data_IF_454100698693
#
_entry.id   IF_454100698693
#
_cell.length_a   1.000
_cell.length_b   1.000
_cell.length_c   1.000
_cell.angle_alpha   90.00
_cell.angle_beta   90.00
_cell.angle_gamma   90.00
#
_symmetry.space_group_name_H-M   'P 1'
#
loop_
_entity.id
_entity.type
_entity.pdbx_description
1 polymer ?
#
# COMPACT_ATOMS: atom_id res chain seq x y z
N UNK A 1 -16.03 -14.83 -20.31
CA UNK A 1 -14.69 -13.96 -19.80
C UNK A 1 -14.77 -14.58 -18.57
N UNK A 2 -15.84 -15.15 -17.82
CA UNK A 2 -14.61 -15.04 -16.05
C UNK A 2 -14.56 -16.50 -15.70
N UNK A 3 -13.87 -17.51 -16.53
CA UNK A 3 -13.76 -18.56 -16.32
C UNK A 3 -12.32 -18.38 -16.06
N UNK A 4 -11.52 -17.74 -16.62
CA UNK A 4 -10.10 -17.31 -16.51
C UNK A 4 -9.63 -16.60 -15.78
N UNK A 5 -10.33 -15.70 -15.50
CA UNK A 5 -10.50 -14.92 -14.01
C UNK A 5 -9.96 -15.35 -12.99
N UNK A 6 -11.14 -16.14 -12.12
CA UNK A 6 -11.51 -16.63 -11.42
C UNK A 6 -9.57 -17.55 -10.75
N UNK A 7 -10.02 -18.82 -11.74
CA UNK A 7 -8.97 -19.59 -12.65
C UNK A 7 -7.49 -18.59 -12.04
N UNK A 8 -6.92 -17.60 -12.87
CA UNK A 8 -5.76 -16.70 -12.53
C UNK A 8 -5.86 -16.22 -11.21
N UNK A 9 -6.91 -15.75 -10.97
CA UNK A 9 -7.15 -15.31 -8.97
C UNK A 9 -6.42 -16.32 -8.50
N UNK A 10 -7.10 -17.65 -8.64
CA UNK A 10 -6.09 -19.14 -7.46
C UNK A 10 -5.04 -18.94 -8.38
N UNK A 11 -4.26 -19.48 -8.81
CA UNK A 11 -2.98 -18.98 -9.36
C UNK A 11 -2.56 -18.18 -8.19
N UNK A 12 -2.77 -16.81 -8.30
CA UNK A 12 -2.13 -15.94 -8.22
C UNK A 12 -1.72 -15.80 -6.70
N UNK A 13 -3.02 -16.41 -5.92
CA UNK A 13 -2.82 -16.35 -4.21
C UNK A 13 -2.26 -17.49 -3.81
N UNK A 14 -1.61 -18.83 -4.85
CA UNK A 14 -1.06 -20.44 -4.82
C UNK A 14 0.53 -19.06 -4.85
N UNK A 15 0.49 -18.59 -5.86
CA UNK A 15 1.73 -17.69 -5.84
C UNK A 15 2.15 -16.89 -4.62
N UNK A 16 1.28 -16.28 -4.00
CA UNK A 16 1.13 -15.29 -2.45
C UNK A 16 1.99 -16.18 -1.90
N UNK A 17 1.07 -17.23 -1.93
CA UNK A 17 1.56 -18.43 -0.79
C UNK A 17 3.20 -18.88 -0.68
N UNK A 18 3.64 -18.90 -2.41
CA UNK A 18 4.91 -19.65 -2.65
C UNK A 18 5.92 -18.09 -2.50
N UNK A 19 5.73 -17.21 -2.53
CA UNK A 19 6.69 -15.82 -2.47
C UNK A 19 6.42 -15.43 -0.92
N UNK A 20 5.78 -16.09 0.05
CA UNK A 20 5.48 -15.91 1.35
C UNK A 20 6.57 -17.20 2.24
N UNK A 21 6.93 -18.28 1.19
CA UNK A 21 7.31 -19.13 1.92
C UNK A 21 9.13 -18.96 1.49
N UNK A 22 9.06 -18.11 0.30
CA UNK A 22 10.51 -18.32 -0.02
C UNK A 22 11.22 -16.76 1.17
N UNK A 23 9.92 -16.23 1.64
CA UNK A 23 10.44 -14.86 2.30
C UNK A 23 11.36 -15.78 3.53
N UNK A 24 10.69 -16.78 4.21
CA UNK A 24 11.09 -17.81 5.62
C UNK A 24 12.06 -18.01 4.86
N UNK A 25 12.94 -17.90 4.01
CA UNK A 25 14.20 -18.56 3.76
C UNK A 25 15.29 -17.53 3.36
N UNK A 26 15.18 -16.55 2.84
CA UNK A 26 15.71 -15.17 2.57
C UNK A 26 15.61 -14.21 3.17
N UNK A 27 15.22 -14.66 4.89
CA UNK A 27 14.97 -13.37 5.91
C UNK A 27 14.60 -12.43 5.58
N UNK A 28 13.99 -11.63 4.07
CA UNK A 28 13.79 -10.89 3.58
C UNK A 28 12.28 -10.92 3.54
N UNK A 29 11.60 -9.74 4.44
CA UNK A 29 10.45 -9.57 4.88
C UNK A 29 9.58 -8.51 4.18
N UNK A 30 8.76 -8.87 3.14
CA UNK A 30 8.21 -8.25 1.68
C UNK A 30 7.00 -7.42 2.31
N UNK A 31 6.08 -6.77 2.10
CA UNK A 31 5.52 -6.02 2.72
C UNK A 31 3.99 -6.44 1.90
N UNK A 32 2.67 -6.25 1.96
CA UNK A 32 1.44 -6.55 1.44
C UNK A 32 1.63 -6.79 0.14
N UNK A 33 1.82 -5.24 -0.25
CA UNK A 33 1.99 -4.61 -1.52
C UNK A 33 3.35 -5.48 -2.51
N UNK A 34 4.40 -5.70 -1.78
CA UNK A 34 5.24 -6.46 -2.66
C UNK A 34 5.03 -7.62 -2.79
N UNK A 35 4.03 -8.50 -1.79
CA UNK A 35 4.19 -9.79 -1.92
C UNK A 35 3.17 -10.24 -2.84
N UNK A 36 2.39 -8.93 -3.21
CA UNK A 36 1.19 -9.33 -4.46
C UNK A 36 1.63 -8.85 -5.44
N UNK A 37 2.67 -7.52 -5.58
CA UNK A 37 3.33 -7.77 -6.59
C UNK A 37 4.22 -8.18 -7.73
N UNK A 38 4.79 -9.12 -6.45
CA UNK A 38 6.05 -10.82 -7.25
C UNK A 38 4.69 -11.78 -7.50
N UNK A 39 3.32 -11.63 -6.56
CA UNK A 39 2.47 -12.94 -7.32
C UNK A 39 1.85 -12.29 -8.71
N UNK A 40 1.59 -11.17 -8.82
CA UNK A 40 1.28 -10.65 -10.39
C UNK A 40 2.03 -10.80 -11.06
N UNK A 41 3.66 -10.67 -10.49
CA UNK A 41 4.92 -10.49 -11.99
C UNK A 41 4.76 -12.38 -12.55
N UNK A 42 4.39 -13.26 -11.24
CA UNK A 42 4.35 -14.63 -11.67
C UNK A 42 3.40 -14.87 -12.29
N UNK A 43 2.38 -14.75 -12.43
CA UNK A 43 1.08 -14.45 -13.17
C UNK A 43 0.57 -13.35 -13.58
N UNK A 44 0.71 -13.13 -15.12
CA UNK A 44 1.07 -11.77 -15.13
C UNK A 44 -1.14 -11.64 -15.02
N UNK A 45 -1.66 -9.98 -15.05
CA UNK A 45 -2.66 -9.85 -15.07
C UNK A 45 -2.63 -9.55 -16.89
N UNK A 46 -4.28 -10.43 -17.39
CA UNK A 46 -5.08 -10.11 -18.69
C UNK A 46 -5.45 -8.73 -18.67
N UNK A 47 -5.64 -8.57 -19.97
CA UNK A 47 -6.16 -7.39 -20.81
C UNK A 47 -6.89 -6.61 -19.51
N UNK A 48 -8.49 -7.37 -19.72
CA UNK A 48 -10.18 -6.96 -18.60
C UNK A 48 -8.75 -7.01 -17.37
N UNK A 49 -7.97 -7.47 -16.50
CA UNK A 49 -7.79 -7.97 -15.40
C UNK A 49 -6.78 -6.25 -14.70
N UNK A 50 -5.87 -5.75 -16.05
CA UNK A 50 -4.61 -4.29 -16.04
C UNK A 50 -5.78 -3.49 -16.35
N UNK A 51 -7.00 -3.62 -16.71
CA UNK A 51 -8.05 -2.14 -16.74
C UNK A 51 -8.02 -1.75 -15.02
N UNK A 52 -7.29 0.01 -15.18
CA UNK A 52 -7.28 0.49 -13.88
C UNK A 52 -8.39 0.57 -13.39
N UNK A 53 -8.69 1.01 -12.34
CA UNK A 53 -10.19 1.61 -11.75
C UNK A 53 -9.90 2.86 -11.27
N UNK A 54 -11.01 3.81 -10.99
CA UNK A 54 -11.16 5.08 -10.61
C UNK A 54 -9.44 5.12 -9.63
N UNK A 55 -9.52 4.37 -8.62
CA UNK A 55 -8.28 4.75 -7.59
C UNK A 55 -6.86 4.05 -8.20
N UNK A 56 -6.60 4.00 -9.75
CA UNK A 56 -5.68 3.46 -10.08
C UNK A 56 -4.91 2.22 -10.42
N UNK A 57 -5.48 1.62 -9.02
CA UNK A 57 -5.46 0.50 -9.21
C UNK A 57 -5.51 -0.72 -9.77
N UNK A 58 -5.29 -1.47 -11.14
CA UNK A 58 -5.67 -2.36 -11.59
C UNK A 58 -6.95 -3.35 -11.13
N UNK A 59 -7.98 -3.75 -11.75
CA UNK A 59 -9.16 -4.35 -11.68
C UNK A 59 -8.43 -5.60 -10.60
N UNK A 60 -7.44 -6.55 -11.61
CA UNK A 60 -6.94 -7.75 -10.90
C UNK A 60 -6.60 -7.53 -10.21
N UNK A 61 -5.69 -6.50 -9.59
CA UNK A 61 -4.83 -5.88 -8.51
C UNK A 61 -5.98 -5.81 -7.26
N UNK A 62 -7.17 -5.43 -7.32
CA UNK A 62 -7.88 -5.43 -6.39
C UNK A 62 -8.83 -6.63 -6.32
N UNK A 63 -9.11 -7.68 -7.08
CA UNK A 63 -9.49 -9.05 -6.93
C UNK A 63 -8.80 -9.97 -5.79
N UNK A 64 -7.37 -9.49 -6.45
CA UNK A 64 -6.50 -10.55 -5.62
C UNK A 64 -6.39 -10.15 -3.87
N UNK A 65 -6.19 -8.62 -4.04
CA UNK A 65 -5.65 -8.30 -2.60
C UNK A 65 -7.27 -8.90 -1.60
N UNK A 66 -8.50 -8.39 -2.58
CA UNK A 66 -9.36 -9.05 -1.64
C UNK A 66 -9.56 -11.00 -1.68
N UNK A 67 -9.47 -11.07 -2.32
CA UNK A 67 -9.38 -13.01 -2.53
C UNK A 67 -8.58 -13.78 -1.78
N UNK A 68 -7.43 -12.70 -1.29
CA UNK A 68 -6.46 -12.87 0.18
C UNK A 68 -7.00 -13.15 1.26
N UNK A 69 -8.06 -12.98 1.86
CA UNK A 69 -9.04 -13.15 2.50
C UNK A 69 -8.91 -14.84 2.81
N UNK A 70 -9.14 -15.50 1.69
CA UNK A 70 -9.56 -16.89 1.52
C UNK A 70 -8.52 -17.66 2.50
N UNK A 71 -7.28 -17.02 2.39
CA UNK A 71 -5.90 -17.80 2.62
C UNK A 71 -6.06 -17.45 4.33
N UNK A 72 -6.27 -16.15 5.09
CA UNK A 72 -6.69 -16.08 5.80
C UNK A 72 -7.62 -16.83 6.57
N UNK A 73 -8.96 -17.15 5.95
CA UNK A 73 -10.20 -18.36 6.92
C UNK A 73 -9.48 -19.56 6.42
N UNK A 74 -8.37 -19.49 5.56
CA UNK A 74 -8.04 -21.41 6.27
C UNK A 74 -6.55 -21.34 7.05
N UNK A 75 -6.61 -20.74 7.24
CA UNK A 75 -5.31 -20.19 8.43
C UNK A 75 -3.90 -20.52 8.02
N UNK A 76 -3.84 -20.25 6.67
CA UNK A 76 -2.66 -20.50 5.74
C UNK A 76 -1.30 -19.32 5.63
N UNK A 77 -2.31 -18.28 5.89
CA UNK A 77 -1.49 -16.29 6.03
C UNK A 77 -2.26 -15.85 7.11
N UNK A 78 -1.20 -15.28 8.25
CA UNK A 78 -1.67 -14.45 9.10
C UNK A 78 -1.24 -12.63 8.33
N UNK A 79 -1.72 -12.31 8.13
CA UNK A 79 -2.02 -10.91 7.91
C UNK A 79 -1.44 -9.95 9.34
N UNK A 80 -0.42 -9.53 9.95
CA UNK A 80 -0.13 -9.17 11.17
C UNK A 80 0.56 -7.48 10.82
N UNK A 81 1.09 -7.45 11.73
CA UNK A 81 1.16 -5.69 12.18
C UNK A 81 2.72 -5.50 11.22
N UNK A 82 3.40 -6.84 11.27
CA UNK A 82 4.80 -6.44 10.60
C UNK A 82 4.50 -7.15 9.45
N UNK A 83 3.59 -6.82 8.30
CA UNK A 83 3.33 -7.58 7.36
C UNK A 83 2.42 -9.04 7.32
N UNK A 84 2.95 -9.52 6.05
CA UNK A 84 1.92 -11.09 5.87
C UNK A 84 3.24 -11.94 5.81
N UNK A 85 2.67 -13.26 6.98
CA UNK A 85 3.09 -14.16 7.41
C UNK A 85 2.42 -15.11 7.06
N UNK A 86 3.23 -16.13 6.28
CA UNK A 86 2.78 -17.83 6.09
C UNK A 86 2.79 -18.43 7.78
N UNK A 87 2.13 -19.16 7.65
CA UNK A 87 1.81 -20.38 8.75
C UNK A 87 2.28 -21.48 8.22
N UNK A 88 2.83 -22.34 9.45
CA UNK A 88 3.38 -23.78 9.12
C UNK A 88 2.56 -24.52 8.54
N UNK A 89 1.09 -24.39 8.67
CA UNK A 89 -0.01 -24.92 7.57
C UNK A 89 0.26 -24.54 6.42
N UNK A 90 -0.22 -22.92 6.02
CA UNK A 90 0.29 -22.61 5.17
C UNK A 90 1.51 -23.24 4.18
N UNK A 91 2.62 -23.15 4.73
CA UNK A 91 3.96 -23.57 4.20
C UNK A 91 3.84 -25.45 3.58
N UNK A 92 2.78 -26.21 4.42
CA UNK A 92 2.52 -27.54 4.22
C UNK A 92 1.37 -27.59 3.11
N UNK A 93 0.60 -26.95 3.06
CA UNK A 93 -0.12 -26.62 1.69
C UNK A 93 0.30 -26.13 0.32
N UNK A 94 1.41 -25.45 0.38
CA UNK A 94 2.21 -25.64 -1.07
C UNK A 94 2.77 -27.11 -1.60
N UNK A 95 2.84 -27.68 -0.36
CA UNK A 95 3.22 -28.81 -0.67
C UNK A 95 2.61 -29.95 -1.43
N UNK A 96 0.82 -29.90 -0.21
CA UNK A 96 0.11 -30.82 -0.23
C UNK A 96 -0.78 -30.70 -1.51
N UNK A 97 -0.92 -29.23 -1.90
CA UNK A 97 -1.53 -28.85 -3.27
C UNK A 97 -0.55 -28.63 -3.88
N UNK A 98 0.11 -28.95 -4.31
CA UNK A 98 1.11 -28.49 -5.23
C UNK A 98 0.50 -27.94 -6.78
N UNK A 99 -0.52 -28.99 -6.89
CA UNK A 99 -1.48 -28.59 -8.58
C UNK A 99 -1.91 -27.68 -7.99
N UNK A 100 -2.50 -26.70 -9.11
CA UNK A 100 -3.14 -25.37 -8.82
C UNK A 100 -4.33 -25.98 -8.90
N UNK A 101 -5.09 -26.76 -9.56
CA UNK A 101 -6.27 -27.30 -9.28
C UNK A 101 -6.52 -27.87 -7.93
N UNK A 102 -5.72 -29.28 -7.73
CA UNK A 102 -6.15 -29.58 -6.08
C UNK A 102 -5.74 -28.09 -5.21
N UNK A 103 -5.12 -27.41 -5.17
CA UNK A 103 -4.99 -26.39 -4.46
C UNK A 103 -6.53 -25.39 -4.29
N UNK A 104 -6.95 -25.07 -5.53
CA UNK A 104 -8.56 -24.67 -5.84
C UNK A 104 -9.49 -24.81 -5.18
N UNK A 105 -9.31 -26.34 -5.58
CA UNK A 105 -10.48 -27.20 -4.45
C UNK A 105 -10.23 -27.40 -3.08
N UNK A 106 -9.07 -27.67 -2.83
CA UNK A 106 -8.97 -27.24 -0.95
C UNK A 106 -8.96 -26.07 -0.17
N UNK A 107 -8.83 -24.84 -1.09
CA UNK A 107 -9.10 -23.50 -0.82
C UNK A 107 -10.27 -23.68 -0.45
N UNK A 108 -11.34 -23.37 -1.90
CA UNK A 108 -12.95 -23.65 -1.89
C UNK A 108 -13.30 -24.25 -0.96
N UNK A 109 -13.23 -25.57 -0.74
CA UNK A 109 -13.83 -26.21 0.50
C UNK A 109 -13.34 -26.08 1.78
N UNK A 110 -12.23 -25.00 2.04
CA UNK A 110 -11.72 -25.58 3.64
C UNK A 110 -11.20 -26.38 3.76
N UNK A 111 -10.59 -27.41 3.26
CA UNK A 111 -9.65 -28.51 3.28
C UNK A 111 -8.47 -28.39 3.63
N UNK A 112 -8.53 -29.29 5.12
CA UNK A 112 -7.65 -28.65 6.16
C UNK A 112 -6.55 -29.83 5.29
N UNK A 113 -5.03 -28.94 5.87
CA UNK A 113 -3.88 -29.64 5.03
C UNK A 113 -3.57 -31.13 5.50
N UNK A 114 -3.34 -32.23 5.46
CA UNK A 114 -3.46 -33.43 5.60
C UNK A 114 -2.19 -33.65 6.74
N UNK A 115 -2.63 -34.78 7.54
CA UNK A 115 -1.95 -35.07 8.63
C UNK A 115 -0.52 -35.50 8.23
N UNK A 116 0.61 -35.11 8.77
CA UNK A 116 2.23 -36.11 8.21
C UNK A 116 2.35 -35.07 7.37
N UNK A 117 1.86 -34.16 6.29
CA UNK A 117 2.72 -33.39 5.31
C UNK A 117 4.21 -32.56 5.84
N UNK A 118 5.19 -33.13 5.06
CA UNK A 118 6.37 -32.37 5.57
C UNK A 118 6.14 -30.30 5.39
N UNK A 119 7.06 -29.56 6.15
CA UNK A 119 7.49 -28.53 5.60
C UNK A 119 8.20 -28.43 4.43
N UNK A 120 8.29 -27.85 3.35
CA UNK A 120 9.02 -27.28 1.82
C UNK A 120 10.29 -27.13 2.08
N UNK A 121 10.60 -28.16 1.70
CA UNK A 121 12.65 -28.51 1.37
C UNK A 121 13.22 -26.47 0.99
N UNK A 122 13.81 -25.82 1.74
CA UNK A 122 14.56 -24.78 1.19
C UNK A 122 15.25 -25.27 -0.29
N UNK A 123 14.73 -24.37 -1.04
CA UNK A 123 15.70 -24.98 -2.14
C UNK A 123 17.22 -24.67 -1.80
N UNK A 124 17.78 -26.11 -2.60
CA UNK A 124 18.94 -25.85 -2.19
C UNK A 124 19.88 -25.21 -3.03
N UNK A 125 20.40 -24.12 -2.27
CA UNK A 125 21.51 -23.55 -2.67
C UNK A 125 22.64 -23.82 -3.12
N UNK A 126 21.92 -24.05 -5.09
CA UNK A 126 23.32 -24.71 -5.71
C UNK A 126 24.70 -24.16 -5.61
N UNK A 127 25.57 -24.86 -5.43
CA UNK A 127 27.06 -24.72 -5.21
C UNK A 127 27.16 -23.72 -6.46
N UNK A 128 27.67 -22.35 -5.88
CA UNK A 128 28.27 -21.70 -6.70
C UNK A 128 28.90 -22.05 -8.17
N UNK A 129 28.51 -21.89 -9.16
CA UNK A 129 29.45 -22.50 -10.50
C UNK A 129 30.47 -21.67 -10.43
N UNK A 130 31.61 -22.07 -10.12
CA UNK A 130 32.42 -20.96 -10.28
C UNK A 130 32.69 -20.41 -11.73
N UNK A 131 32.81 -18.84 -11.39
CA UNK A 131 32.64 -18.00 -12.46
C UNK A 131 33.45 -18.48 -13.86
N UNK A 132 33.10 -18.39 -14.82
CA UNK A 132 33.92 -18.66 -16.08
C UNK A 132 34.36 -17.18 -16.32
N UNK A 133 35.43 -16.63 -16.00
CA UNK A 133 36.22 -15.11 -16.04
C UNK A 133 35.21 -15.04 -17.56
N UNK A 134 34.87 -13.69 -17.80
CA UNK A 134 34.73 -13.22 -19.33
C UNK A 134 35.61 -12.06 -18.71
N UNK A 135 36.80 -11.89 -20.26
CA UNK A 135 38.07 -11.11 -20.50
C UNK A 135 37.42 -9.43 -20.18
N UNK A 136 38.40 -9.45 -19.51
CA UNK A 136 37.99 -7.54 -19.20
C UNK A 136 37.54 -6.51 -20.63
N UNK A 137 36.57 -5.39 -20.50
CA UNK A 137 36.70 -4.55 -20.80
C UNK A 137 37.19 -3.21 -19.80
N UNK A 138 38.40 -2.51 -20.03
CA UNK A 138 39.15 -1.53 -19.36
C UNK A 138 38.10 -0.09 -18.72
N UNK A 139 38.59 0.11 -17.76
CA UNK A 139 37.84 1.16 -17.11
C UNK A 139 37.40 2.53 -17.23
N UNK A 140 36.32 3.50 -17.94
CA UNK A 140 36.75 4.91 -17.57
C UNK A 140 35.78 5.29 -16.40
N UNK A 141 36.19 5.80 -15.79
CA UNK A 141 35.98 6.67 -14.49
C UNK A 141 35.87 8.18 -15.04
N UNK A 142 34.91 8.71 -14.56
CA UNK A 142 34.51 10.38 -14.44
C UNK A 142 33.84 11.25 -15.14
N UNK A 143 32.42 11.32 -14.25
CA UNK A 143 31.89 12.96 -14.27
C UNK A 143 30.65 12.22 -13.67
N UNK A 144 30.61 12.84 -12.19
CA UNK A 144 29.51 13.04 -11.43
C UNK A 144 30.18 14.96 -10.83
N UNK A 145 28.80 15.00 -11.49
CA UNK A 145 29.35 16.80 -11.61
C UNK A 145 28.76 17.83 -12.85
N UNK A 146 27.56 17.43 -13.03
CA UNK A 146 26.62 18.82 -14.05
C UNK A 146 24.77 18.13 -14.29
N UNK A 147 23.80 18.48 -12.87
CA UNK A 147 22.28 18.52 -13.70
C UNK A 147 21.80 19.38 -12.50
N UNK A 148 22.35 20.57 -12.00
CA UNK A 148 21.77 21.51 -11.39
C UNK A 148 21.77 22.50 -12.10
N UNK A 149 20.92 23.02 -12.59
CA UNK A 149 20.55 23.92 -13.60
C UNK A 149 20.33 23.26 -14.88
N UNK A 150 19.11 23.22 -15.25
CA UNK A 150 18.26 23.90 -16.34
C UNK A 150 16.93 23.31 -16.10
N UNK A 151 15.85 24.22 -15.77
CA UNK A 151 14.31 24.00 -15.73
C UNK A 151 14.32 25.33 -15.15
N UNK A 152 14.74 26.55 -15.60
CA UNK A 152 13.83 27.77 -15.31
C UNK A 152 13.92 28.13 -17.15
N UNK A 153 12.54 29.00 -16.95
CA UNK A 153 12.70 29.71 -18.42
C UNK A 153 11.15 28.85 -19.44
N UNK A 154 10.24 28.80 -18.82
CA UNK A 154 8.64 29.25 -19.34
C UNK A 154 7.79 29.06 -18.71
N UNK A 155 6.56 30.22 -18.75
CA UNK A 155 6.01 31.08 -19.62
C UNK A 155 5.53 32.28 -18.70
N UNK A 156 5.61 33.34 -18.96
CA UNK A 156 4.74 34.13 -18.29
C UNK A 156 4.01 35.57 -19.78
N UNK A 157 3.20 36.31 -19.34
CA UNK A 157 1.64 36.22 -17.83
C UNK A 157 0.52 36.61 -18.79
N UNK A 158 -0.40 36.80 -17.87
CA UNK A 158 -1.91 37.16 -17.83
C UNK A 158 -2.79 37.25 -17.17
N UNK A 159 -2.72 38.59 -17.24
CA UNK A 159 -3.69 39.40 -15.87
C UNK A 159 -4.12 39.39 -14.66
N UNK A 160 -3.69 40.32 -14.25
CA UNK A 160 -4.26 41.13 -12.79
C UNK A 160 -6.10 41.23 -13.10
N UNK A 161 -6.28 40.59 -11.69
CA UNK A 161 -7.41 40.96 -10.77
C UNK A 161 -7.67 40.64 -9.71
N UNK A 162 -8.23 40.99 -8.28
CA UNK A 162 -8.09 42.41 -7.29
C UNK A 162 -7.60 42.22 -6.52
N UNK A 163 -7.53 43.61 -5.97
CA UNK A 163 -6.57 43.22 -4.37
C UNK A 163 -7.84 44.44 -3.86
N UNK A 164 -7.79 44.30 -2.45
CA UNK A 164 -8.22 45.09 -1.37
C UNK A 164 -9.51 44.69 -0.92
N UNK A 165 -10.07 44.15 0.09
CA UNK A 165 -9.58 45.26 2.11
C UNK A 165 -10.44 43.87 2.64
N UNK A 166 -10.04 44.01 3.94
CA UNK A 166 -9.58 44.89 5.42
C UNK A 166 -9.13 44.41 6.15
N UNK A 167 -8.47 44.88 6.89
CA UNK A 167 -7.75 44.25 8.06
C UNK A 167 -8.94 44.62 9.82
N UNK A 168 -8.79 43.55 10.25
CA UNK A 168 -9.16 44.37 11.88
C UNK A 168 -8.89 42.70 12.56
N UNK A 169 -7.48 42.61 13.06
CA UNK A 169 -7.90 42.89 14.56
C UNK A 169 -8.30 41.93 16.04
N UNK A 170 -7.72 41.62 16.45
CA UNK A 170 -7.37 40.70 17.74
C UNK A 170 -8.35 40.79 18.61
N UNK A 171 -8.89 39.89 19.55
CA UNK A 171 -9.02 40.02 20.89
C UNK A 171 -9.69 38.70 21.74
N UNK A 172 -8.97 37.96 22.55
CA UNK A 172 -8.90 36.82 23.06
C UNK A 172 -10.21 36.43 24.55
N UNK A 173 -10.42 34.92 24.60
CA UNK A 173 -11.54 34.48 25.72
C UNK A 173 -10.87 33.02 26.20
N UNK A 174 -9.90 33.17 27.32
CA UNK A 174 -10.02 32.66 28.27
C UNK A 174 -10.36 30.97 28.17
N UNK A 175 -9.56 30.65 29.23
CA UNK A 175 -9.74 29.15 29.88
C UNK A 175 -10.57 29.20 31.02
N UNK A 176 -11.07 28.57 31.37
CA UNK A 176 -11.22 27.64 32.56
C UNK A 176 -11.28 26.20 32.65
N UNK A 177 -10.70 25.78 33.85
CA UNK A 177 -10.53 24.29 33.76
C UNK A 177 -11.53 23.92 34.79
N UNK A 178 -12.08 22.31 34.16
CA UNK A 178 -12.39 21.21 35.23
C UNK A 178 -12.11 19.52 34.74
N UNK A 179 -11.22 19.64 36.25
CA UNK A 179 -11.36 18.00 36.41
C UNK A 179 -12.47 17.96 37.58
N UNK A 180 -13.03 16.79 37.37
CA UNK A 180 -12.71 14.92 37.71
C UNK A 180 -13.90 14.57 37.72
N UNK A 181 -14.08 12.88 37.42
CA UNK A 181 -13.49 11.65 37.75
C UNK A 181 -14.03 10.84 36.62
N UNK A 182 -13.45 9.26 36.92
CA UNK A 182 -13.58 8.35 35.86
C UNK A 182 -14.39 7.45 36.72
N UNK A 183 -15.27 6.37 36.04
CA UNK A 183 -16.22 5.26 36.77
C UNK A 183 -15.96 4.31 35.38
N UNK A 184 -15.56 3.70 35.81
CA UNK A 184 -16.04 1.85 35.54
C UNK A 184 -16.31 1.48 34.25
N UNK A 185 -15.41 1.15 33.52
CA UNK A 185 -15.46 -0.46 33.02
C UNK A 185 -16.73 -1.38 32.20
N UNK A 186 -16.83 -1.06 30.95
CA UNK A 186 -17.23 -2.37 30.65
C UNK A 186 -16.44 -2.61 29.40
N UNK A 187 -16.22 -3.71 29.89
CA UNK A 187 -15.50 -4.64 28.60
C UNK A 187 -16.08 -5.03 26.88
N UNK A 188 -15.36 -4.98 26.00
CA UNK A 188 -15.61 -5.41 24.79
C UNK A 188 -14.24 -5.70 24.09
N UNK A 189 -13.97 -6.63 22.85
CA UNK A 189 -13.11 -6.95 22.25
C UNK A 189 -11.78 -6.74 22.22
N UNK A 190 -10.65 -7.27 22.08
CA UNK A 190 -9.23 -6.96 22.10
C UNK A 190 -9.15 -6.55 20.27
N UNK A 191 -9.25 -5.52 20.12
CA UNK A 191 -8.73 -4.77 19.12
C UNK A 191 -7.20 -4.12 19.13
N UNK A 192 -6.30 -5.18 18.95
CA UNK A 192 -5.05 -5.01 19.62
C UNK A 192 -4.49 -3.63 18.81
N UNK A 193 -4.37 -2.36 19.79
CA UNK A 193 -4.12 -0.60 19.04
C UNK A 193 -2.80 -0.87 18.83
N UNK A 194 -2.46 -0.53 17.37
CA UNK A 194 -1.29 -0.58 17.28
C UNK A 194 -0.98 1.17 17.19
N UNK A 195 0.73 1.34 17.02
CA UNK A 195 1.17 2.65 17.42
C UNK A 195 0.84 3.40 16.54
N UNK A 196 0.28 4.44 16.67
CA UNK A 196 -0.53 5.20 15.16
C UNK A 196 0.63 6.42 15.30
N UNK A 197 1.11 6.85 13.76
CA UNK A 197 1.67 7.75 13.78
C UNK A 197 1.08 9.24 14.46
N UNK A 198 2.08 9.92 14.53
CA UNK A 198 1.49 11.18 15.19
C UNK A 198 0.67 11.86 14.13
N UNK A 199 1.24 11.74 12.75
CA UNK A 199 0.01 12.20 11.46
C UNK A 199 0.40 11.78 10.17
N UNK A 200 -0.70 11.91 9.81
CA UNK A 200 -0.67 11.28 8.07
C UNK A 200 -1.53 12.17 7.45
N UNK A 201 -0.03 12.40 6.32
CA UNK A 201 -0.97 13.25 5.57
C UNK A 201 -1.31 12.39 3.91
N UNK A 202 -2.20 13.36 3.10
CA UNK A 202 -2.26 12.99 1.44
C UNK A 202 -1.65 14.06 0.95
N UNK A 203 -0.28 13.71 0.32
CA UNK A 203 0.33 14.73 -0.53
C UNK A 203 0.37 14.75 -1.98
N UNK A 204 -0.46 15.36 -2.87
CA UNK A 204 -0.79 15.22 -4.05
C UNK A 204 -0.78 16.00 -5.18
N UNK A 205 -1.02 16.34 -5.75
CA UNK A 205 -1.69 17.52 -7.39
C UNK A 205 -2.31 18.24 -6.97
N UNK A 206 -4.02 17.48 -5.89
CA UNK A 206 -4.66 18.18 -5.40
C UNK A 206 -4.82 19.02 -4.29
N UNK A 207 -3.86 19.09 -3.47
CA UNK A 207 -3.94 19.68 -2.07
C UNK A 207 -4.14 21.74 -1.67
N UNK A 208 -3.93 21.86 -3.22
CA UNK A 208 -4.21 22.87 -3.20
C UNK A 208 -5.35 23.50 -3.50
N UNK A 209 -6.15 22.36 -3.67
CA UNK A 209 -7.95 22.40 -3.69
C UNK A 209 -8.30 22.13 -3.08
N UNK A 210 -8.03 21.70 -1.96
CA UNK A 210 -7.75 21.29 -0.20
C UNK A 210 -7.84 23.00 0.42
N UNK A 211 -7.07 23.40 -0.32
CA UNK A 211 -6.69 24.77 0.19
C UNK A 211 -5.15 25.06 0.78
N UNK A 212 -4.80 24.08 0.74
CA UNK A 212 -3.49 23.90 1.08
C UNK A 212 -2.29 25.07 0.50
N UNK A 213 -1.52 25.64 0.81
CA UNK A 213 -0.43 26.68 0.30
C UNK A 213 0.03 26.29 -0.72
N UNK A 214 0.45 24.95 -1.46
CA UNK A 214 1.38 24.25 -2.05
C UNK A 214 0.88 22.78 -2.27
N UNK A 215 1.13 22.11 -3.62
CA UNK A 215 0.67 21.05 -3.68
C UNK A 215 2.13 20.00 -3.44
N UNK A 216 1.88 18.72 -2.94
CA UNK A 216 3.05 17.58 -2.45
C UNK A 216 3.16 18.37 -0.96
N UNK A 217 3.02 18.70 -0.11
CA UNK A 217 3.36 19.83 0.47
C UNK A 217 2.07 18.71 1.90
N UNK A 218 3.46 17.82 2.47
CA UNK A 218 2.57 16.94 4.31
C UNK A 218 2.25 17.45 5.01
N UNK A 219 3.48 18.71 5.06
CA UNK A 219 3.14 19.34 6.40
C UNK A 219 2.36 20.17 6.58
N UNK A 220 1.49 20.44 6.11
CA UNK A 220 0.22 21.43 5.68
C UNK A 220 -1.28 20.37 6.49
N UNK A 221 -1.88 21.41 7.02
CA UNK A 221 -3.31 20.78 8.30
C UNK A 221 -4.14 20.33 7.06
N UNK A 222 -4.15 20.97 5.81
CA UNK A 222 -5.27 20.74 4.88
C UNK A 222 -5.04 19.53 3.48
N UNK A 223 -3.60 18.53 4.15
CA UNK A 223 -3.31 17.65 3.67
C UNK A 223 -3.81 16.62 4.98
N UNK A 224 -3.70 16.81 5.83
CA UNK A 224 -3.54 15.66 6.86
C UNK A 224 -5.11 15.09 7.11
N UNK A 225 -5.20 13.75 6.99
CA UNK A 225 -5.83 12.59 7.46
C UNK A 225 -6.25 12.65 9.22
N UNK A 226 -7.58 12.43 9.13
CA UNK A 226 -8.25 11.91 10.15
C UNK A 226 -7.79 10.71 10.48
N UNK A 227 -7.57 10.10 12.21
CA UNK A 227 -7.57 8.73 12.63
C UNK A 227 -8.52 8.39 13.18
N UNK A 228 -9.90 7.38 12.69
CA UNK A 228 -10.93 6.98 12.65
C UNK A 228 -10.19 5.63 13.91
N UNK A 229 -10.66 6.23 15.35
CA UNK A 229 -10.21 5.08 16.33
C UNK A 229 -10.85 3.66 16.62
N UNK A 230 -12.18 4.03 15.79
CA UNK A 230 -13.12 2.43 16.01
C UNK A 230 -12.18 1.48 14.68
N UNK A 231 -12.02 1.41 13.83
CA UNK A 231 -11.59 0.93 12.27
C UNK A 231 -10.00 0.86 12.41
N UNK A 232 -8.82 2.20 13.50
CA UNK A 232 -8.13 1.80 12.83
C UNK A 232 -6.93 2.39 11.22
N UNK A 233 -8.35 3.27 10.86
CA UNK A 233 -7.91 3.96 9.54
C UNK A 233 -8.03 5.51 9.77
N UNK A 234 -6.99 5.90 9.14
CA UNK A 234 -6.90 6.95 8.23
C UNK A 234 -7.80 7.28 7.27
N UNK A 235 -8.01 8.75 7.17
CA UNK A 235 -9.51 9.00 6.30
C UNK A 235 -9.25 10.55 6.02
N UNK A 236 -9.41 10.51 4.54
CA UNK A 236 -9.35 11.99 4.45
C UNK A 236 -10.42 11.97 2.93
N UNK A 237 -11.54 13.01 3.34
CA UNK A 237 -12.67 13.29 2.40
C UNK A 237 -12.86 14.43 1.94
N UNK A 238 -12.72 14.49 0.81
CA UNK A 238 -12.36 15.77 0.12
C UNK A 238 -13.84 15.82 -1.18
N UNK A 239 -13.95 16.92 -1.48
CA UNK A 239 -14.76 17.52 -3.20
C UNK A 239 -13.68 17.87 -3.78
N UNK A 240 -13.33 17.16 -4.84
CA UNK A 240 -12.57 17.40 -6.24
C UNK A 240 -13.04 16.79 -7.43
N UNK A 241 -12.88 18.09 -8.33
CA UNK A 241 -13.24 18.28 -9.53
C UNK A 241 -12.73 16.63 -10.23
N UNK A 242 -13.65 16.58 -11.41
CA UNK A 242 -13.19 15.57 -12.43
C UNK A 242 -12.05 16.12 -12.96
N UNK A 243 -10.90 14.76 -12.73
CA UNK A 243 -9.62 14.77 -13.58
C UNK A 243 -9.10 13.69 -13.23
N UNK A 244 -7.73 13.61 -13.44
CA UNK A 244 -6.36 12.66 -13.22
C UNK A 244 -5.47 13.31 -12.26
N UNK A 245 -5.44 13.19 -11.46
CA UNK A 245 -4.30 13.19 -9.78
C UNK A 245 -3.03 12.26 -9.53
N UNK A 246 -2.64 12.71 -8.97
CA UNK A 246 -1.23 11.57 -8.17
C UNK A 246 -0.97 11.67 -7.19
N UNK A 247 -0.52 11.05 -5.52
CA UNK A 247 -0.38 11.25 -4.93
C UNK A 247 0.23 10.43 -3.64
N UNK A 248 0.62 10.29 -2.44
CA UNK A 248 1.19 9.43 -2.10
C UNK A 248 0.51 10.03 -0.53
N UNK A 249 1.07 8.90 0.38
CA UNK A 249 1.21 8.62 2.10
C UNK A 249 2.07 9.17 2.58
N UNK A 250 2.35 10.31 3.56
CA UNK A 250 3.51 10.57 4.20
C UNK A 250 3.00 10.58 5.45
N UNK A 251 4.14 10.15 6.05
CA UNK A 251 3.56 10.07 7.62
C UNK A 251 4.49 11.21 8.24
N UNK A 252 3.90 11.61 9.79
CA UNK A 252 4.75 12.82 10.43
C UNK A 252 4.64 13.76 10.26
N UNK A 253 3.91 14.45 9.38
CA UNK A 253 4.53 15.94 8.42
C UNK A 253 5.66 15.82 7.37
N UNK A 254 5.92 14.86 7.24
CA UNK A 254 7.74 15.13 6.61
C UNK A 254 7.68 13.43 5.11
N UNK A 255 8.28 14.08 4.35
CA UNK A 255 9.15 12.74 3.43
C UNK A 255 9.36 11.68 4.12
N UNK A 256 10.08 11.31 5.24
CA UNK A 256 11.38 10.36 5.61
C UNK A 256 10.43 9.39 5.28
N UNK A 257 8.97 9.16 6.02
CA UNK A 257 8.22 7.70 5.76
C UNK A 257 7.08 7.92 5.09
N UNK A 258 7.19 7.55 3.45
CA UNK A 258 5.86 7.38 2.76
C UNK A 258 5.94 6.33 1.90
N UNK A 259 4.35 6.57 1.72
CA UNK A 259 4.11 5.00 0.68
C UNK A 259 3.06 5.57 -0.42
N UNK A 260 3.56 4.79 -1.50
CA UNK A 260 3.01 4.78 -2.74
C UNK A 260 2.20 4.10 -3.49
N UNK A 261 2.48 3.75 -4.35
CA UNK A 261 1.14 2.98 -5.51
C UNK A 261 1.08 1.76 -4.63
N UNK A 262 0.60 1.02 -4.11
CA UNK A 262 0.37 -0.36 -3.56
C UNK A 262 1.36 -0.66 -2.45
N UNK A 263 1.23 0.69 -1.67
CA UNK A 263 1.71 0.96 -0.05
C UNK A 263 2.96 0.18 -0.03
N UNK A 264 3.89 0.79 -1.21
CA UNK A 264 5.38 0.48 -0.83
C UNK A 264 5.90 1.51 -0.74
N UNK A 265 6.72 1.36 0.33
CA UNK A 265 7.57 2.60 1.20
C UNK A 265 8.62 3.04 0.08
N UNK A 266 8.90 4.44 0.36
CA UNK A 266 9.41 5.05 -1.18
C UNK A 266 8.71 5.26 -2.70
N UNK A 267 7.64 4.49 -2.62
CA UNK A 267 7.29 3.57 -3.88
C UNK A 267 6.86 4.50 -4.76
N UNK A 268 6.35 3.98 -6.14
CA UNK A 268 5.73 4.94 -7.04
C UNK A 268 4.65 5.75 -6.66
N UNK A 269 4.56 6.92 -6.72
CA UNK A 269 3.45 7.56 -6.89
C UNK A 269 1.52 6.68 -7.39
N UNK A 270 0.79 7.17 -6.00
CA UNK A 270 -0.80 6.33 -6.67
C UNK A 270 -1.09 7.70 -7.44
N UNK A 271 -1.75 6.62 -8.88
CA UNK A 271 -2.86 7.33 -9.48
C UNK A 271 -4.21 7.63 -9.33
N UNK A 272 -4.82 8.65 -9.56
CA UNK A 272 -6.56 8.89 -9.56
C UNK A 272 -7.09 9.07 -10.36
N UNK A 273 -8.10 8.17 -11.10
CA UNK A 273 -9.24 8.68 -12.06
C UNK A 273 -10.12 9.23 -11.01
N UNK A 274 -10.54 10.45 -11.38
CA UNK A 274 -11.63 11.11 -10.46
C UNK A 274 -13.00 11.67 -11.29
N UNK A 275 -13.64 11.22 -11.24
CA UNK A 275 -15.03 11.44 -12.06
C UNK A 275 -15.81 12.34 -11.99
N UNK A 276 -15.57 13.48 -10.29
CA UNK A 276 -16.24 14.47 -9.79
C UNK A 276 -16.39 14.14 -8.41
N UNK A 277 -17.04 15.19 -7.59
CA UNK A 277 -17.19 15.26 -6.36
C UNK A 277 -16.47 14.58 -5.14
N UNK A 278 -17.49 13.88 -4.07
CA UNK A 278 -16.69 13.25 -2.88
C UNK A 278 -15.23 12.48 -3.21
N UNK A 279 -14.34 12.22 -3.29
CA UNK A 279 -13.24 11.56 -3.03
C UNK A 279 -13.04 11.30 -1.88
N UNK A 280 -13.03 9.76 -1.32
CA UNK A 280 -12.59 9.19 0.28
C UNK A 280 -11.54 8.63 -0.22
N UNK A 281 -10.30 8.47 0.92
CA UNK A 281 -8.98 7.87 0.78
C UNK A 281 -8.63 7.47 2.35
N UNK A 282 -8.62 6.17 2.17
CA UNK A 282 -8.11 5.25 3.22
C UNK A 282 -7.23 4.89 3.50
N UNK A 283 -6.14 4.91 4.82
CA UNK A 283 -5.05 4.29 4.92
C UNK A 283 -4.72 3.80 5.87
N UNK A 284 -4.39 2.17 5.71
CA UNK A 284 -4.08 1.70 7.36
C UNK A 284 -2.96 1.32 7.31
N UNK A 285 -2.33 1.89 8.79
CA UNK A 285 -0.87 1.71 8.95
C UNK A 285 -0.21 0.24 9.33
N UNK A 286 -1.17 -0.27 9.68
CA UNK A 286 -1.05 -1.84 9.74
C UNK A 286 -0.51 -2.69 8.32
N UNK A 287 -0.83 -2.65 7.94
CA UNK A 287 -1.06 -3.40 6.01
C UNK A 287 -0.08 -2.43 5.10
N UNK A 288 0.02 -1.07 5.23
CA UNK A 288 0.59 0.02 4.32
C UNK A 288 -0.65 0.15 3.14
N UNK A 289 -1.95 -0.47 3.32
CA UNK A 289 -2.61 -0.98 2.22
C UNK A 289 -3.67 0.89 1.89
N UNK A 290 -3.70 1.17 0.52
CA UNK A 290 -4.34 2.90 0.49
C UNK A 290 -5.29 2.14 -0.47
N UNK A 291 -6.65 2.45 -0.38
CA UNK A 291 -8.15 2.52 -0.47
C UNK A 291 -8.84 3.33 -0.88
N UNK A 292 -9.26 3.35 -2.32
CA UNK A 292 -10.20 4.22 -2.23
C UNK A 292 -11.66 3.90 -2.48
N UNK A 293 -12.12 3.48 -1.38
CA UNK A 293 -13.74 2.90 -1.47
C UNK A 293 -14.96 3.36 -2.66
#
# INVERSE_FOLDING_TARGET
>A
MGANTAENTTLRLKAVLDVLAEGVWSDEKLNAGAVLGEAIERVPLNEYERELLSGGIPRGHKTLTTATAKLVKSGWLVKGRSGWSITDDGQRATVAFAEPAAFAVALDAGTPVPAGTPLPAAPAKKPAAKAVQKPAQTPVAKAVGKATKLVEDAVAPVAKAVRKRKTAAAAPAKEAPAKETPAASAAEAGTESIEQPAAVAVAGDFNVLLGAPANWAPQYDESQMELDLADQLWKLAADLPAGSYTFKIALNRSWDENYGAFGVFDGPNHELHHAGGLLVIHYDHRTRDIVLP
#
